data_IF_424026405671
#
_entry.id   IF_424026405671
#
_cell.length_a   1.000
_cell.length_b   1.000
_cell.length_c   1.000
_cell.angle_alpha   90.00
_cell.angle_beta   90.00
_cell.angle_gamma   90.00
#
_symmetry.space_group_name_H-M   'P 1'
#
loop_
_entity.id
_entity.type
_entity.pdbx_description
1 polymer ?
#
# COMPACT_ATOMS: atom_id res chain seq x y z
N UNK A 1 -9.45 -28.82 15.11
CA UNK A 1 -8.55 -28.20 14.59
C UNK A 1 -7.76 -26.98 14.91
N UNK A 2 -6.50 -26.26 14.96
CA UNK A 2 -5.99 -25.38 15.67
C UNK A 2 -5.85 -24.32 14.34
N UNK A 3 -5.78 -22.72 14.61
CA UNK A 3 -5.06 -21.69 13.95
C UNK A 3 -3.77 -21.34 14.33
N UNK A 4 -3.03 -20.68 13.43
CA UNK A 4 -1.88 -19.87 13.58
C UNK A 4 -1.43 -19.39 12.43
N UNK A 5 -0.56 -18.16 12.78
CA UNK A 5 -0.26 -17.33 11.67
C UNK A 5 1.01 -17.89 11.21
N UNK A 6 1.58 -18.25 10.22
CA UNK A 6 2.72 -18.65 9.47
C UNK A 6 3.77 -17.41 9.69
N UNK A 7 4.76 -17.75 10.89
CA UNK A 7 5.87 -16.70 10.91
C UNK A 7 6.76 -16.78 9.79
N UNK A 8 7.35 -17.65 8.64
CA UNK A 8 8.27 -18.03 7.96
C UNK A 8 7.85 -18.67 7.25
N UNK A 9 8.47 -18.98 5.95
CA UNK A 9 8.24 -20.07 5.15
C UNK A 9 9.10 -20.23 4.00
N UNK A 10 10.21 -21.07 3.76
CA UNK A 10 11.42 -21.13 2.64
C UNK A 10 10.65 -21.92 1.86
N UNK A 11 10.33 -21.94 0.49
CA UNK A 11 9.89 -22.42 -0.49
C UNK A 11 11.24 -23.46 -1.29
N UNK A 12 12.04 -22.77 -1.15
CA UNK A 12 13.36 -23.65 -1.58
C UNK A 12 13.73 -24.55 -0.84
N UNK A 13 13.55 -24.48 0.56
CA UNK A 13 13.81 -25.69 1.41
C UNK A 13 12.63 -26.55 1.30
N UNK A 14 11.52 -25.88 1.27
CA UNK A 14 10.29 -26.64 1.63
C UNK A 14 9.78 -26.70 2.96
N UNK A 15 10.26 -25.80 4.48
CA UNK A 15 9.68 -25.89 5.15
C UNK A 15 9.49 -24.76 6.22
N UNK A 16 9.07 -24.10 6.94
CA UNK A 16 8.36 -23.26 7.74
C UNK A 16 7.91 -23.09 9.30
N UNK A 17 7.83 -22.29 10.04
CA UNK A 17 6.88 -22.34 10.82
C UNK A 17 6.27 -21.21 11.35
N UNK A 18 4.90 -21.55 12.37
CA UNK A 18 3.95 -21.33 12.37
C UNK A 18 3.50 -21.08 13.69
N UNK A 19 3.28 -19.51 14.18
CA UNK A 19 2.69 -19.05 15.59
C UNK A 19 1.74 -19.11 15.82
N UNK A 20 1.82 -19.69 16.87
CA UNK A 20 0.31 -20.03 17.43
C UNK A 20 -0.31 -18.97 18.56
N UNK A 21 0.58 -18.20 18.60
CA UNK A 21 0.28 -17.33 19.22
C UNK A 21 0.92 -16.55 20.42
N UNK A 22 1.20 -15.33 21.14
CA UNK A 22 2.15 -14.68 22.14
C UNK A 22 3.56 -15.28 22.86
N UNK A 23 2.54 -16.39 23.65
CA UNK A 23 3.23 -17.01 24.56
C UNK A 23 3.40 -18.56 24.20
N UNK A 24 2.74 -19.23 22.84
CA UNK A 24 3.00 -20.50 22.89
C UNK A 24 4.36 -20.77 21.58
N UNK A 25 5.33 -21.77 21.81
CA UNK A 25 6.23 -22.00 20.87
C UNK A 25 5.55 -22.28 19.27
N UNK A 26 6.58 -21.72 18.42
CA UNK A 26 6.49 -21.83 17.33
C UNK A 26 6.39 -23.80 16.60
N UNK A 27 5.16 -23.82 15.11
CA UNK A 27 4.92 -25.27 15.66
C UNK A 27 5.57 -25.58 13.98
N UNK A 28 6.50 -26.13 13.76
CA UNK A 28 7.26 -26.71 12.53
C UNK A 28 5.66 -26.97 11.61
N UNK A 29 6.35 -26.39 10.61
CA UNK A 29 5.26 -26.98 9.13
C UNK A 29 6.73 -27.32 7.64
N UNK A 30 6.14 -28.26 6.98
CA UNK A 30 6.85 -29.11 6.33
C UNK A 30 5.55 -28.53 4.78
N UNK A 31 6.33 -29.12 3.68
CA UNK A 31 5.79 -28.51 2.45
C UNK A 31 4.51 -29.24 2.04
N UNK A 32 5.09 -30.46 2.12
CA UNK A 32 4.33 -31.71 1.85
C UNK A 32 3.02 -32.26 2.89
N UNK A 33 2.89 -30.99 4.10
CA UNK A 33 1.91 -30.86 5.09
C UNK A 33 0.38 -29.89 4.00
N UNK A 34 0.85 -28.86 3.30
CA UNK A 34 0.24 -28.06 2.42
C UNK A 34 -0.78 -28.42 1.63
N UNK A 35 -1.95 -28.07 1.85
CA UNK A 35 -2.77 -28.66 1.40
C UNK A 35 -3.52 -27.54 0.55
N UNK A 36 -3.13 -27.43 -0.69
CA UNK A 36 -3.56 -26.38 -1.74
C UNK A 36 -4.30 -27.52 -2.81
N UNK A 37 -5.06 -27.05 -3.57
CA UNK A 37 -5.25 -27.36 -4.76
C UNK A 37 -4.35 -26.70 -6.26
N UNK A 38 -3.44 -25.82 -5.87
CA UNK A 38 -2.63 -25.73 -6.66
C UNK A 38 -1.19 -26.28 -6.36
N UNK A 39 -0.63 -26.03 -7.98
CA UNK A 39 0.85 -27.15 -7.71
C UNK A 39 1.41 -26.35 -7.13
N UNK A 40 1.73 -25.57 -6.33
CA UNK A 40 2.95 -24.56 -5.66
C UNK A 40 2.12 -24.55 -4.61
N UNK A 41 2.87 -25.34 -3.20
CA UNK A 41 2.42 -25.42 -1.82
C UNK A 41 3.63 -24.60 -1.24
N UNK A 42 2.85 -23.34 -1.38
CA UNK A 42 3.63 -21.86 -1.09
C UNK A 42 2.91 -21.72 0.63
N UNK A 43 3.67 -21.37 1.66
CA UNK A 43 3.07 -20.25 2.75
C UNK A 43 3.69 -18.89 2.57
N UNK A 44 2.90 -17.73 2.81
CA UNK A 44 3.40 -16.39 2.93
C UNK A 44 3.76 -15.96 3.85
N UNK A 45 4.36 -15.48 4.76
CA UNK A 45 4.72 -14.92 5.94
C UNK A 45 3.46 -13.95 6.42
N UNK A 46 2.52 -14.01 7.64
CA UNK A 46 1.41 -13.62 7.95
C UNK A 46 0.43 -14.19 7.63
N UNK A 47 0.27 -15.15 6.86
CA UNK A 47 -1.26 -15.84 6.29
C UNK A 47 -1.41 -16.63 7.50
N UNK A 48 -2.80 -16.80 7.54
CA UNK A 48 -3.26 -16.95 8.88
C UNK A 48 -4.09 -18.71 8.17
N UNK A 49 -3.27 -20.19 8.79
CA UNK A 49 -3.48 -21.54 8.75
C UNK A 49 -4.39 -22.05 9.35
N UNK A 50 -5.40 -22.80 9.15
CA UNK A 50 -5.99 -24.05 9.61
C UNK A 50 -4.72 -25.01 10.13
N UNK A 51 -4.80 -26.11 10.80
CA UNK A 51 -4.04 -26.98 11.03
C UNK A 51 -4.42 -28.28 12.09
N UNK A 52 -3.74 -28.92 11.86
CA UNK A 52 -3.52 -30.40 13.28
C UNK A 52 -2.15 -30.53 13.91
N UNK A 53 -1.99 -30.53 14.64
CA UNK A 53 -1.10 -30.19 15.22
C UNK A 53 -1.01 -32.46 15.52
N UNK A 54 0.58 -32.66 15.01
CA UNK A 54 0.39 -33.83 15.11
C UNK A 54 2.39 -34.55 15.74
N UNK A 55 2.60 -35.39 15.72
CA UNK A 55 4.05 -35.79 16.12
C UNK A 55 4.36 -35.92 14.69
N UNK A 56 6.14 -35.70 14.52
CA UNK A 56 6.52 -35.99 13.43
C UNK A 56 8.91 -36.33 13.86
N UNK A 57 9.21 -36.83 12.70
CA UNK A 57 10.51 -36.96 13.12
C UNK A 57 11.16 -35.88 14.09
N UNK A 58 10.74 -34.53 13.76
CA UNK A 58 11.46 -33.58 14.63
C UNK A 58 10.77 -32.93 15.54
N UNK A 59 9.91 -34.05 16.02
CA UNK A 59 9.01 -33.51 16.77
C UNK A 59 7.31 -32.74 16.51
N UNK A 60 6.94 -32.01 17.31
CA UNK A 60 5.20 -31.32 17.15
C UNK A 60 5.47 -31.05 16.02
N UNK A 61 4.37 -31.00 14.70
CA UNK A 61 4.10 -30.20 13.71
C UNK A 61 2.97 -30.04 13.26
N UNK A 62 3.08 -29.01 12.26
CA UNK A 62 1.81 -29.12 11.74
C UNK A 62 1.67 -29.96 10.62
N UNK A 63 -0.35 -30.59 10.53
CA UNK A 63 -0.50 -31.84 9.55
C UNK A 63 -1.39 -30.40 8.71
N UNK A 64 -2.14 -31.60 7.64
CA UNK A 64 -3.32 -31.00 6.61
C UNK A 64 -3.27 -29.46 6.31
N UNK A 65 -2.42 -28.79 6.71
CA UNK A 65 -2.25 -27.23 6.41
C UNK A 65 -3.20 -26.31 5.73
N UNK A 66 -4.56 -25.84 5.92
CA UNK A 66 -4.70 -24.91 4.67
C UNK A 66 -4.71 -23.70 4.90
N UNK A 67 -4.50 -22.83 4.31
CA UNK A 67 -4.74 -21.24 4.56
C UNK A 67 -6.14 -20.94 4.64
N UNK A 68 -6.32 -20.06 5.36
CA UNK A 68 -7.87 -19.63 6.06
C UNK A 68 -8.02 -18.36 5.81
N UNK A 69 -7.14 -17.38 5.25
CA UNK A 69 -7.16 -15.91 5.48
C UNK A 69 -5.30 -15.55 4.77
N UNK A 70 -5.46 -15.00 3.89
CA UNK A 70 -4.26 -14.40 3.27
C UNK A 70 -3.39 -13.79 4.51
N UNK A 71 -3.85 -12.98 5.42
CA UNK A 71 -3.22 -12.35 6.60
C UNK A 71 -3.62 -12.40 7.81
N UNK A 72 -3.15 -12.44 8.87
CA UNK A 72 -3.57 -12.62 10.56
C UNK A 72 -3.66 -10.72 10.75
N UNK A 73 -4.76 -10.83 11.35
CA UNK A 73 -5.39 -9.39 11.75
C UNK A 73 -4.17 -8.64 12.40
N UNK A 74 -3.69 -9.09 13.60
CA UNK A 74 -2.70 -8.55 14.55
C UNK A 74 -1.28 -8.22 14.18
N UNK A 75 -1.63 -8.14 12.30
CA UNK A 75 0.24 -7.79 11.91
C UNK A 75 0.05 -6.78 11.89
N UNK A 76 1.41 -5.54 12.44
CA UNK A 76 0.97 -3.90 11.81
C UNK A 76 1.68 -4.24 10.78
N UNK A 77 1.05 -3.66 9.63
CA UNK A 77 1.40 -3.37 8.55
C UNK A 77 1.49 -2.08 7.94
N UNK A 78 2.76 -1.21 7.34
CA UNK A 78 2.47 -0.32 6.75
C UNK A 78 2.01 -0.32 5.21
N UNK A 79 0.86 0.50 5.75
CA UNK A 79 -0.35 0.06 4.39
C UNK A 79 -0.17 1.40 3.91
N UNK A 80 -0.55 1.62 2.38
CA UNK A 80 -0.68 3.32 1.62
C UNK A 80 -2.00 3.47 1.57
N UNK A 81 -2.19 4.65 1.44
CA UNK A 81 -3.82 4.38 0.83
C UNK A 81 -4.13 6.43 1.15
N UNK A 82 -5.19 6.11 0.03
CA UNK A 82 -6.01 7.94 0.48
C UNK A 82 -6.83 8.08 1.38
N UNK A 83 -7.19 9.28 1.91
CA UNK A 83 -8.54 9.57 2.31
C UNK A 83 -9.14 9.51 1.80
N UNK A 84 -10.37 8.68 2.34
CA UNK A 84 -11.52 9.06 1.65
C UNK A 84 -12.71 10.56 1.74
N UNK A 85 -12.40 10.05 3.30
CA UNK A 85 -13.12 11.81 4.12
C UNK A 85 -12.16 11.73 5.26
N UNK A 86 -12.19 13.28 5.86
CA UNK A 86 -11.84 13.47 6.82
C UNK A 86 -12.49 14.92 7.71
N UNK A 87 -13.42 14.29 8.91
CA UNK A 87 -13.97 16.17 9.57
C UNK A 87 -13.14 16.39 10.56
N UNK A 88 -12.31 17.13 10.32
CA UNK A 88 -11.37 17.65 11.26
C UNK A 88 -11.76 18.49 12.46
N UNK A 89 -13.29 18.99 12.63
CA UNK A 89 -13.77 19.27 13.65
C UNK A 89 -14.09 18.08 14.93
N UNK A 90 -14.59 16.72 14.52
CA UNK A 90 -14.56 15.65 15.23
C UNK A 90 -13.71 14.85 15.05
N UNK A 91 -13.03 14.92 14.57
CA UNK A 91 -11.71 14.17 14.97
C UNK A 91 -11.54 12.82 14.57
N UNK A 92 -12.30 12.22 13.26
CA UNK A 92 -11.99 11.23 12.23
C UNK A 92 -12.38 10.79 11.29
N UNK A 93 -11.95 10.32 10.40
CA UNK A 93 -12.46 9.57 9.14
C UNK A 93 -12.38 8.15 9.13
N UNK A 94 -11.94 8.52 7.50
CA UNK A 94 -11.36 6.83 6.85
C UNK A 94 -10.89 7.09 5.52
N UNK A 95 -10.29 6.10 5.66
CA UNK A 95 -8.80 5.67 4.32
C UNK A 95 -9.04 4.75 3.73
N UNK A 96 -9.00 4.20 2.32
CA UNK A 96 -9.70 3.76 1.16
C UNK A 96 -7.88 3.04 0.89
N UNK A 97 -7.33 1.84 1.67
CA UNK A 97 -6.51 1.16 1.77
C UNK A 97 -5.90 0.80 0.05
N UNK A 98 -4.94 0.73 -0.72
CA UNK A 98 -4.40 0.60 -2.04
C UNK A 98 -4.15 -1.09 -2.30
N UNK A 99 -4.23 -1.47 -0.79
CA UNK A 99 -4.34 -3.26 -1.00
C UNK A 99 -5.60 -3.72 -1.41
N UNK A 100 -6.25 -3.01 -1.31
CA UNK A 100 -7.68 -3.07 -1.84
C UNK A 100 -8.54 -3.65 -0.66
N UNK A 101 -8.49 -3.45 0.26
CA UNK A 101 -9.05 -3.90 1.50
C UNK A 101 -10.23 -3.20 2.06
N UNK A 102 -10.99 -3.35 3.08
CA UNK A 102 -11.91 -2.54 3.41
C UNK A 102 -11.42 -1.00 3.87
N UNK A 103 -12.23 0.23 4.19
CA UNK A 103 -12.51 1.62 4.43
C UNK A 103 -11.50 1.17 5.57
N UNK A 104 -10.11 2.07 6.29
CA UNK A 104 -9.83 1.73 7.72
C UNK A 104 -10.11 2.91 8.26
N UNK A 105 -10.69 2.94 9.58
CA UNK A 105 -10.85 4.34 10.30
C UNK A 105 -9.58 4.86 10.79
N UNK A 106 -9.47 6.11 10.82
CA UNK A 106 -8.25 7.24 11.68
C UNK A 106 -9.54 7.86 12.71
N UNK A 107 -8.45 8.26 13.60
CA UNK A 107 -8.92 9.21 14.47
C UNK A 107 -7.76 10.23 14.46
N UNK A 108 -7.83 11.48 15.01
CA UNK A 108 -6.50 12.51 15.18
C UNK A 108 -5.45 12.50 15.67
N UNK A 109 -5.55 11.55 16.76
CA UNK A 109 -4.70 11.02 17.62
C UNK A 109 -3.35 9.88 16.51
N UNK A 110 -4.23 9.50 15.80
CA UNK A 110 -2.76 8.22 15.04
C UNK A 110 -2.36 9.52 14.31
N UNK A 111 -2.79 10.53 13.92
CA UNK A 111 -2.15 11.63 12.70
C UNK A 111 -0.52 11.93 13.49
N UNK A 112 0.69 11.49 12.98
CA UNK A 112 1.97 11.96 13.57
C UNK A 112 2.25 12.86 13.25
N UNK A 113 2.50 13.97 14.29
CA UNK A 113 2.90 15.31 13.91
C UNK A 113 2.20 16.46 14.27
N UNK A 114 0.60 16.06 14.24
CA UNK A 114 -0.30 16.97 14.64
C UNK A 114 -1.13 17.66 13.50
N UNK A 115 -0.47 17.11 12.61
CA UNK A 115 -1.00 17.45 10.95
C UNK A 115 -2.23 17.29 10.93
N UNK A 116 -3.21 18.14 9.90
CA UNK A 116 -4.48 17.66 9.56
C UNK A 116 -4.17 17.00 7.92
N UNK A 117 -5.60 15.92 7.98
CA UNK A 117 -5.27 15.17 6.29
C UNK A 117 -6.73 15.80 5.92
N UNK A 118 -6.47 15.82 4.74
CA UNK A 118 -7.56 16.68 3.80
C UNK A 118 -8.03 15.30 2.67
N UNK A 119 -9.08 14.86 2.67
CA UNK A 119 -9.91 14.01 1.82
C UNK A 119 -8.84 14.20 0.23
N UNK A 120 -8.75 13.05 -0.16
CA UNK A 120 -7.95 12.50 -1.33
C UNK A 120 -6.28 12.69 -0.80
N UNK A 121 -5.82 12.91 0.62
CA UNK A 121 -4.52 13.11 0.24
C UNK A 121 -3.88 11.50 0.44
N UNK A 122 -2.71 11.53 0.34
CA UNK A 122 -1.97 10.32 0.72
C UNK A 122 -1.41 9.89 1.61
N UNK A 123 -1.54 8.77 2.14
CA UNK A 123 -0.85 8.45 3.89
C UNK A 123 -0.21 6.91 3.36
N UNK A 124 0.74 7.35 4.73
CA UNK A 124 0.92 5.86 4.93
C UNK A 124 0.65 5.58 6.39
N UNK A 125 0.23 4.31 7.07
CA UNK A 125 -0.36 3.91 8.23
C UNK A 125 -0.16 2.53 8.87
N UNK A 126 -0.10 2.50 9.75
CA UNK A 126 -0.57 0.92 10.61
C UNK A 126 -1.66 0.65 10.55
N UNK A 127 -2.23 -0.72 9.99
CA UNK A 127 -3.75 -1.50 10.42
C UNK A 127 -3.34 -2.23 11.66
N UNK A 128 -4.05 -1.66 12.88
CA UNK A 128 -4.54 -2.53 13.77
C UNK A 128 -5.72 -2.59 13.81
N UNK A 129 -6.02 -3.78 14.92
CA UNK A 129 -7.32 -3.92 15.05
C UNK A 129 -7.72 -3.19 16.24
N UNK A 130 -9.08 -2.30 16.02
CA UNK A 130 -9.68 -1.78 16.95
C UNK A 130 -10.99 -2.09 17.52
N UNK A 131 -11.41 -1.74 18.55
CA UNK A 131 -12.85 -1.54 19.06
C UNK A 131 -13.86 -1.87 17.98
N UNK A 132 -13.68 -1.07 16.85
CA UNK A 132 -14.96 -0.62 16.12
C UNK A 132 -14.23 -1.37 14.75
N UNK A 133 -13.50 -2.37 14.86
CA UNK A 133 -12.78 -3.03 13.66
C UNK A 133 -11.27 -2.44 13.34
N UNK A 134 -10.72 -2.79 11.79
CA UNK A 134 -9.64 -1.80 11.33
C UNK A 134 -9.50 -0.93 11.70
N UNK A 135 -8.05 0.22 12.19
CA UNK A 135 -8.22 1.70 12.53
C UNK A 135 -6.66 1.43 11.99
N UNK A 136 -6.49 2.94 11.61
CA UNK A 136 -5.55 3.52 11.30
C UNK A 136 -4.36 3.96 12.67
N UNK A 137 -3.05 3.49 12.89
CA UNK A 137 -2.07 4.09 13.93
C UNK A 137 -1.03 5.00 12.81
N UNK A 138 -0.29 5.21 13.71
CA UNK A 138 1.13 5.68 13.66
C UNK A 138 1.20 6.38 11.67
N UNK A 139 -0.13 7.07 11.40
CA UNK A 139 -0.80 8.13 9.97
C UNK A 139 0.51 8.97 9.50
N UNK A 140 1.25 8.69 8.58
CA UNK A 140 1.73 9.79 8.30
C UNK A 140 1.27 10.34 7.22
N UNK A 141 0.87 11.91 7.03
CA UNK A 141 0.56 12.26 5.59
C UNK A 141 1.73 12.34 4.37
N UNK A 142 1.26 11.65 3.64
CA UNK A 142 2.48 11.98 2.57
C UNK A 142 2.23 13.41 1.66
N UNK A 143 2.91 13.81 1.91
CA UNK A 143 3.39 15.14 0.77
C UNK A 143 2.69 14.71 -0.74
N UNK A 144 1.82 14.95 -1.37
CA UNK A 144 1.60 14.41 -2.92
C UNK A 144 2.82 14.50 -3.30
N UNK A 145 3.19 13.39 -3.93
CA UNK A 145 4.31 13.32 -5.16
C UNK A 145 4.42 14.74 -5.50
N UNK A 146 5.47 15.38 -5.49
CA UNK A 146 5.47 16.69 -6.38
C UNK A 146 5.29 16.64 -7.64
N UNK A 147 3.89 16.58 -7.63
CA UNK A 147 3.03 16.43 -9.12
C UNK A 147 4.45 17.37 -9.76
N UNK A 148 5.51 16.28 -10.91
CA UNK A 148 5.89 17.05 -12.11
C UNK A 148 5.31 18.44 -11.83
N UNK A 149 6.24 19.45 -11.88
CA UNK A 149 5.63 21.39 -11.87
C UNK A 149 4.53 20.85 -12.93
N UNK A 150 3.06 20.57 -12.55
CA UNK A 150 2.19 21.63 -13.52
C UNK A 150 2.65 22.88 -13.70
N UNK A 151 3.77 22.71 -14.62
CA UNK A 151 3.59 23.90 -15.32
C UNK A 151 2.35 23.92 -15.53
N UNK A 152 1.77 25.57 -14.83
CA UNK A 152 0.89 26.31 -14.98
C UNK A 152 0.94 26.47 -16.26
N UNK A 153 0.39 26.03 -17.40
CA UNK A 153 0.59 26.90 -18.59
C UNK A 153 0.76 28.07 -18.23
N UNK A 154 1.82 28.44 -18.71
CA UNK A 154 2.60 29.89 -18.65
C UNK A 154 1.87 30.92 -19.15
N UNK A 155 0.85 30.70 -19.62
CA UNK A 155 0.06 31.45 -20.56
C UNK A 155 0.22 31.13 -21.74
N UNK A 156 1.40 30.15 -21.96
CA UNK A 156 2.07 29.90 -23.29
C UNK A 156 1.36 29.20 -24.20
N UNK A 157 0.32 28.63 -24.35
CA UNK A 157 -0.43 27.94 -24.75
C UNK A 157 -0.83 29.31 -26.42
N UNK A 158 -0.56 29.12 -27.33
CA UNK A 158 -1.22 29.56 -28.26
C UNK A 158 -0.73 29.38 -29.61
N UNK A 159 -1.82 30.17 -30.31
CA UNK A 159 -1.73 30.20 -31.97
C UNK A 159 -0.17 30.56 -32.82
N UNK A 160 0.19 29.47 -33.49
CA UNK A 160 1.70 29.86 -34.21
C UNK A 160 1.38 31.06 -35.20
N UNK A 161 1.70 32.07 -35.08
CA UNK A 161 1.39 33.33 -36.16
C UNK A 161 2.45 32.84 -37.26
N UNK A 162 3.74 32.53 -36.73
CA UNK A 162 4.76 32.48 -38.19
C UNK A 162 5.60 31.60 -37.61
N UNK A 163 6.28 30.91 -38.24
CA UNK A 163 7.46 29.84 -38.48
C UNK A 163 8.62 29.48 -39.36
N UNK A 164 9.90 30.20 -39.12
CA UNK A 164 11.08 29.24 -39.98
C UNK A 164 11.29 28.42 -39.83
N UNK A 165 10.98 27.23 -40.63
CA UNK A 165 11.88 25.52 -40.59
C UNK A 165 12.99 25.30 -40.58
N UNK A 166 13.53 26.34 -41.64
CA UNK A 166 15.32 26.47 -41.65
C UNK A 166 16.24 26.65 -40.63
N UNK A 167 15.54 27.98 -40.08
CA UNK A 167 16.15 28.38 -38.77
C UNK A 167 15.90 28.39 -37.35
N UNK A 168 15.01 27.52 -37.07
CA UNK A 168 14.40 26.96 -35.70
C UNK A 168 13.55 27.55 -34.81
N UNK A 169 13.46 28.99 -35.57
CA UNK A 169 12.67 29.73 -34.41
C UNK A 169 11.30 30.07 -34.88
N UNK A 170 10.72 31.06 -33.95
CA UNK A 170 9.05 31.39 -34.70
C UNK A 170 8.14 32.53 -33.38
N UNK A 171 6.90 33.06 -33.74
CA UNK A 171 6.61 33.36 -32.97
C UNK A 171 5.08 32.87 -32.79
N UNK A 172 4.63 32.66 -31.58
CA UNK A 172 3.30 32.66 -30.74
C UNK A 172 2.48 33.50 -30.27
N UNK A 173 1.27 33.67 -30.50
CA UNK A 173 0.14 34.69 -30.17
C UNK A 173 -0.09 33.70 -29.00
N UNK A 174 -0.09 34.56 -27.54
CA UNK A 174 -0.61 33.72 -26.71
C UNK A 174 -2.27 33.53 -26.85
N UNK A 175 -3.09 32.54 -26.29
CA UNK A 175 -4.34 33.13 -25.70
C UNK A 175 -4.86 33.05 -24.67
N UNK A 176 -3.70 33.68 -23.87
CA UNK A 176 -4.12 34.38 -22.71
C UNK A 176 -4.20 36.37 -23.05
N UNK A 177 -3.79 36.53 -23.95
CA UNK A 177 -4.20 38.04 -25.05
C UNK A 177 -2.92 38.67 -24.89
N UNK A 178 -1.71 38.11 -24.65
CA UNK A 178 -0.56 39.01 -24.61
C UNK A 178 -0.01 39.21 -25.94
N UNK A 179 0.96 39.90 -25.35
CA UNK A 179 2.09 40.25 -26.87
C UNK A 179 2.74 39.01 -27.22
N UNK A 180 2.76 38.91 -28.28
CA UNK A 180 3.53 37.72 -29.72
C UNK A 180 4.87 37.52 -28.47
N UNK A 181 4.89 36.09 -28.34
CA UNK A 181 6.25 35.53 -27.51
C UNK A 181 6.69 35.05 -29.27
N UNK A 182 8.20 35.38 -28.85
CA UNK A 182 9.31 34.93 -29.35
C UNK A 182 9.27 32.86 -29.08
N UNK A 183 9.56 31.89 -29.95
CA UNK A 183 10.04 31.02 -29.52
C UNK A 183 11.27 30.40 -30.40
N UNK A 184 12.08 29.37 -29.81
CA UNK A 184 13.63 28.85 -30.49
C UNK A 184 13.29 27.52 -30.37
N UNK A 185 13.16 26.22 -31.17
CA UNK A 185 13.37 25.25 -30.99
C UNK A 185 14.60 24.80 -31.18
N UNK A 186 15.09 24.59 -29.61
CA UNK A 186 16.62 23.64 -29.35
C UNK A 186 15.78 21.96 -29.16
N UNK A 187 16.86 21.61 -30.03
CA UNK A 187 15.73 19.94 -30.69
C UNK A 187 15.68 19.26 -29.06
N UNK A 188 14.90 18.74 -28.67
CA UNK A 188 14.55 17.52 -27.83
C UNK A 188 15.86 16.70 -28.43
N UNK A 189 16.49 16.11 -27.66
CA UNK A 189 17.23 14.95 -27.61
C UNK A 189 16.78 13.58 -27.07
#
# INVERSE_FOLDING_TARGET
>A
MTEGTVRWFDADRGFGFIALGQEAEDLYVHASEIVSDDAMKLLREGQVVEFEVGEGDRGPQARRVRVIADRAADTPLGVLGTVAWYEPAKGYGFITPDDGGAEIFVHSSAIVTGGVVSEGQRVAFLVVDGEKGAQAEHLLPLEAPAAHQALASDGADGTVSWYDGDKGFGFIIPDSGGPDVFVHVRALA
#
